data_IF_360179454049
#
_entry.id   IF_360179454049
#
_cell.length_a   1.000
_cell.length_b   1.000
_cell.length_c   1.000
_cell.angle_alpha   90.00
_cell.angle_beta   90.00
_cell.angle_gamma   90.00
#
_symmetry.space_group_name_H-M   'P 1'
#
loop_
_entity.id
_entity.type
_entity.pdbx_description
1 polymer ?
#
# COMPACT_ATOMS: atom_id res chain seq x y z
N UNK A 1 48.85 -41.32 51.13
CA UNK A 1 48.92 -40.69 51.41
C UNK A 1 48.05 -39.59 51.77
N UNK A 2 47.50 -38.71 52.82
CA UNK A 2 46.67 -37.95 53.68
C UNK A 2 45.50 -37.42 52.94
N UNK A 3 44.09 -37.36 52.84
CA UNK A 3 43.61 -36.20 52.38
C UNK A 3 43.30 -35.16 53.19
N UNK A 4 42.98 -33.98 52.28
CA UNK A 4 43.08 -32.36 52.90
C UNK A 4 41.46 -32.21 53.04
N UNK A 5 40.89 -32.39 54.24
CA UNK A 5 39.48 -31.73 54.90
C UNK A 5 39.94 -30.03 54.84
N UNK A 6 39.28 -29.36 54.02
CA UNK A 6 39.02 -27.78 54.91
C UNK A 6 37.51 -27.74 55.20
N UNK A 7 38.06 -27.27 56.57
CA UNK A 7 37.14 -26.77 57.41
C UNK A 7 36.39 -25.38 56.56
N UNK A 8 35.04 -24.82 56.32
CA UNK A 8 34.25 -24.25 56.08
C UNK A 8 33.95 -23.74 57.51
N UNK A 9 33.64 -22.08 57.80
CA UNK A 9 33.01 -22.22 59.47
C UNK A 9 31.85 -21.55 58.94
N UNK A 10 30.87 -21.91 59.43
CA UNK A 10 28.92 -21.73 59.50
C UNK A 10 29.43 -20.15 60.22
N UNK A 11 29.46 -18.99 59.14
CA UNK A 11 29.08 -17.58 59.96
C UNK A 11 26.96 -17.82 59.40
N UNK A 12 26.59 -17.69 60.38
CA UNK A 12 25.17 -17.44 60.44
C UNK A 12 25.05 -16.10 60.54
N UNK A 13 24.66 -15.81 59.54
CA UNK A 13 24.21 -14.52 59.00
C UNK A 13 22.78 -14.07 59.04
N UNK A 14 22.30 -12.92 60.11
CA UNK A 14 20.71 -12.37 60.31
C UNK A 14 20.63 -11.77 58.69
N UNK A 15 18.67 -12.26 58.75
CA UNK A 15 18.64 -11.39 57.46
C UNK A 15 18.52 -10.43 57.84
N UNK A 16 19.17 -9.07 57.47
CA UNK A 16 18.78 -8.03 57.05
C UNK A 16 17.48 -7.78 56.28
N UNK A 17 16.35 -7.78 56.38
CA UNK A 17 15.26 -7.23 55.55
C UNK A 17 15.46 -5.67 55.17
N UNK A 18 16.63 -5.72 54.02
CA UNK A 18 15.94 -4.09 53.54
C UNK A 18 14.82 -4.25 52.63
N UNK A 19 13.83 -3.48 53.73
CA UNK A 19 12.67 -3.26 53.61
C UNK A 19 13.22 -1.81 52.22
N UNK A 20 13.12 -2.44 50.45
CA UNK A 20 13.21 -1.22 49.92
C UNK A 20 11.48 -1.06 49.72
N UNK A 21 11.08 0.11 50.30
CA UNK A 21 9.98 0.90 49.92
C UNK A 21 9.75 1.34 48.48
N UNK A 22 9.52 -0.04 47.87
CA UNK A 22 8.62 0.84 46.79
C UNK A 22 7.38 1.08 47.18
N UNK A 23 7.29 2.66 47.09
CA UNK A 23 6.01 3.35 47.18
C UNK A 23 5.22 2.90 46.01
N UNK A 24 4.44 2.09 46.64
CA UNK A 24 3.11 1.60 45.65
C UNK A 24 2.35 2.46 46.16
N UNK A 25 2.06 3.38 44.85
CA UNK A 25 0.90 4.73 44.77
C UNK A 25 0.29 3.59 43.59
N UNK A 26 -0.02 2.36 44.34
CA UNK A 26 -1.61 1.56 43.64
C UNK A 26 -2.39 2.69 44.41
N UNK A 27 -3.27 3.06 43.14
CA UNK A 27 -4.59 4.08 42.88
C UNK A 27 -5.24 3.15 43.66
N UNK A 28 -5.48 3.09 44.92
CA UNK A 28 -6.10 2.11 45.58
C UNK A 28 -8.01 2.60 45.27
N UNK A 29 -8.57 1.36 43.78
CA UNK A 29 -9.43 1.97 43.58
C UNK A 29 -10.59 2.23 44.72
N UNK A 30 -11.57 3.22 44.53
CA UNK A 30 -12.76 2.98 45.91
C UNK A 30 -13.80 2.59 45.51
N UNK A 31 -14.81 2.42 46.35
CA UNK A 31 -16.06 1.82 45.79
C UNK A 31 -16.80 2.40 44.51
N UNK A 32 -17.48 0.99 43.89
CA UNK A 32 -17.90 1.29 42.49
C UNK A 32 -19.07 1.50 42.47
N UNK A 33 -19.41 3.29 42.15
CA UNK A 33 -20.73 3.11 42.23
C UNK A 33 -21.58 3.33 40.57
N UNK A 34 -22.29 2.10 39.94
CA UNK A 34 -22.64 1.98 38.77
C UNK A 34 -23.37 3.18 38.18
N UNK A 35 -24.01 3.87 39.18
CA UNK A 35 -25.00 5.52 39.04
C UNK A 35 -24.38 6.11 38.04
N UNK A 36 -22.66 6.26 38.96
CA UNK A 36 -22.41 7.47 38.25
C UNK A 36 -21.40 7.22 36.65
N UNK A 37 -21.98 6.04 36.40
CA UNK A 37 -20.91 5.38 35.05
C UNK A 37 -21.69 6.33 34.05
N UNK A 38 -20.70 6.64 33.03
CA UNK A 38 -21.58 7.33 31.50
C UNK A 38 -21.65 6.09 30.46
N UNK A 39 -22.77 6.25 30.28
CA UNK A 39 -23.00 4.55 29.25
C UNK A 39 -22.41 5.37 28.24
N UNK A 40 -22.05 4.20 27.62
CA UNK A 40 -20.75 4.06 26.40
C UNK A 40 -21.60 3.21 25.00
N UNK A 41 -21.64 3.59 24.09
CA UNK A 41 -21.25 3.24 22.91
C UNK A 41 -20.09 3.06 22.03
N UNK A 42 -19.84 1.24 21.89
CA UNK A 42 -18.88 1.54 21.26
C UNK A 42 -19.01 0.75 19.72
N UNK A 43 -17.71 0.78 18.80
CA UNK A 43 -17.82 0.34 17.42
C UNK A 43 -18.53 -1.15 17.54
N UNK A 44 -18.52 -2.07 18.63
CA UNK A 44 -18.87 -2.83 18.14
C UNK A 44 -19.55 -3.56 19.87
N UNK A 45 -20.19 -4.08 20.65
CA UNK A 45 -20.50 -4.93 22.16
C UNK A 45 -19.13 -5.62 22.47
N UNK A 46 -18.49 -6.51 21.72
CA UNK A 46 -17.53 -7.27 21.84
C UNK A 46 -16.34 -6.29 22.42
N UNK A 47 -16.31 -5.17 22.23
CA UNK A 47 -15.27 -3.80 22.54
C UNK A 47 -15.85 -3.04 23.93
N UNK A 48 -17.00 -3.02 24.27
CA UNK A 48 -17.31 -3.24 26.02
C UNK A 48 -16.08 -3.82 26.58
N UNK A 49 -15.17 -2.86 27.85
CA UNK A 49 -14.63 -3.48 28.32
C UNK A 49 -14.53 -2.85 29.98
N UNK A 50 -14.11 -2.68 31.19
CA UNK A 50 -14.47 -1.94 32.47
C UNK A 50 -13.68 -1.05 32.84
N UNK A 51 -13.62 -0.41 32.69
CA UNK A 51 -12.18 0.75 33.21
C UNK A 51 -11.07 -0.66 34.17
N UNK A 52 -9.82 0.48 35.14
CA UNK A 52 -8.73 -0.01 35.46
C UNK A 52 -9.36 -0.33 36.77
N UNK A 53 -10.55 -0.20 37.52
CA UNK A 53 -11.19 -0.29 38.85
C UNK A 53 -12.00 -1.25 38.44
N UNK A 54 -12.33 -1.79 37.56
CA UNK A 54 -13.72 -2.87 37.52
C UNK A 54 -14.69 -2.32 37.20
N UNK A 55 -15.04 -0.47 37.50
CA UNK A 55 -16.50 -0.58 37.34
C UNK A 55 -17.60 0.17 36.33
N UNK A 56 -16.96 1.37 35.41
CA UNK A 56 -17.70 1.54 34.69
C UNK A 56 -17.00 0.87 33.13
N UNK A 57 -18.02 1.18 32.30
CA UNK A 57 -18.10 0.50 30.74
C UNK A 57 -17.57 1.66 30.30
N UNK A 58 -16.04 0.81 29.33
CA UNK A 58 -15.52 1.67 28.30
C UNK A 58 -15.17 0.89 26.98
N UNK A 59 -15.00 2.01 26.12
CA UNK A 59 -14.90 0.86 24.82
C UNK A 59 -13.28 0.83 24.56
N UNK A 60 -12.89 -0.14 24.10
CA UNK A 60 -11.58 -0.52 24.08
C UNK A 60 -11.40 0.14 22.55
N UNK A 61 -9.91 0.69 22.44
CA UNK A 61 -9.66 1.31 21.19
C UNK A 61 -9.60 0.48 20.29
N UNK A 62 -9.92 0.72 18.95
CA UNK A 62 -9.55 -0.15 17.61
C UNK A 62 -8.45 0.73 17.00
N UNK A 63 -7.97 -0.41 15.52
CA UNK A 63 -6.63 -0.10 15.23
C UNK A 63 -6.52 1.44 14.40
N UNK A 64 -6.01 2.08 14.67
CA UNK A 64 -5.60 3.21 14.65
C UNK A 64 -6.20 4.57 15.32
N UNK A 65 -6.77 3.69 16.34
CA UNK A 65 -7.34 4.87 17.66
C UNK A 65 -6.26 5.00 18.39
N UNK A 66 -6.66 6.04 19.77
CA UNK A 66 -5.77 6.43 20.14
C UNK A 66 -5.76 5.51 22.17
N UNK A 67 -4.59 5.14 22.07
CA UNK A 67 -4.08 4.41 23.48
C UNK A 67 -2.79 4.85 24.97
N UNK A 68 -3.64 3.88 25.82
CA UNK A 68 -2.23 4.65 26.94
C UNK A 68 -2.63 6.18 27.61
N UNK A 69 -2.26 6.78 28.25
CA UNK A 69 -1.96 7.59 29.26
C UNK A 69 -1.91 7.60 30.68
N UNK A 70 -1.08 8.38 31.59
CA UNK A 70 -0.92 8.14 32.95
C UNK A 70 -2.23 8.42 33.51
N UNK A 71 -3.30 8.78 32.89
CA UNK A 71 -4.59 9.33 34.22
C UNK A 71 -5.72 7.95 33.84
N UNK A 72 -5.60 7.01 33.37
CA UNK A 72 -6.14 6.13 33.05
C UNK A 72 -7.89 6.17 32.50
N UNK A 73 -8.29 7.13 32.02
CA UNK A 73 -9.58 8.25 30.95
C UNK A 73 -9.18 7.34 29.85
N UNK A 74 -7.89 7.01 28.85
CA UNK A 74 -7.70 6.70 27.63
C UNK A 74 -7.87 5.35 27.76
N UNK A 75 -8.16 4.49 26.49
CA UNK A 75 -9.11 3.21 26.12
C UNK A 75 -8.04 2.38 26.12
N UNK A 76 -8.01 1.44 26.43
CA UNK A 76 -7.16 0.46 26.29
C UNK A 76 -7.33 -0.18 24.49
N UNK A 77 -6.07 -1.15 23.72
CA UNK A 77 -6.51 -1.55 22.55
C UNK A 77 -7.18 -2.65 22.79
N UNK A 78 -8.08 -3.12 22.19
CA UNK A 78 -8.56 -4.07 21.45
C UNK A 78 -7.98 -5.66 21.85
N UNK A 79 -8.32 -6.59 21.76
CA UNK A 79 -7.67 -8.01 21.65
C UNK A 79 -6.94 -8.32 20.44
N UNK A 80 -5.86 -8.64 20.40
CA UNK A 80 -5.13 -8.69 19.44
C UNK A 80 -4.21 -7.78 18.92
N UNK A 81 -4.32 -6.37 19.54
CA UNK A 81 -3.46 -5.21 19.30
C UNK A 81 -2.61 -4.73 20.21
N UNK A 82 -1.64 -4.00 19.97
CA UNK A 82 -1.04 -3.27 20.86
C UNK A 82 -0.76 -2.09 20.66
N UNK A 83 -0.61 -1.57 22.12
CA UNK A 83 -0.38 0.01 21.86
C UNK A 83 0.99 0.56 21.82
N UNK A 84 1.26 1.49 20.76
CA UNK A 84 2.37 1.82 20.35
C UNK A 84 2.45 3.36 20.71
N UNK A 85 4.07 3.54 20.93
CA UNK A 85 4.22 5.22 21.27
C UNK A 85 4.21 5.85 20.17
N UNK A 86 3.80 7.33 19.33
CA UNK A 86 3.93 7.90 18.75
C UNK A 86 5.39 8.35 18.69
N UNK A 87 6.35 8.56 19.79
CA UNK A 87 7.63 8.59 20.00
C UNK A 87 8.65 8.05 19.06
N UNK A 88 8.03 6.93 19.30
CA UNK A 88 8.89 5.84 18.10
C UNK A 88 8.97 6.16 16.67
N UNK A 89 7.88 6.94 16.38
CA UNK A 89 7.58 7.23 14.74
C UNK A 89 9.09 8.37 13.97
N UNK A 90 9.74 8.78 15.12
CA UNK A 90 10.81 9.77 14.46
C UNK A 90 10.06 11.36 13.88
N UNK A 91 8.83 11.64 14.29
CA UNK A 91 8.92 13.04 14.09
C UNK A 91 8.77 13.56 15.43
N UNK A 92 9.90 14.43 15.75
CA UNK A 92 10.01 15.36 16.47
C UNK A 92 8.74 16.11 17.07
N UNK A 93 7.53 15.96 16.98
CA UNK A 93 6.65 16.85 17.80
C UNK A 93 6.10 15.93 19.13
N UNK A 94 6.97 17.12 19.68
CA UNK A 94 6.74 16.73 21.56
C UNK A 94 5.66 17.24 21.53
N UNK A 95 4.67 16.96 21.28
CA UNK A 95 2.92 17.53 22.13
C UNK A 95 2.70 16.60 22.22
N UNK A 96 2.67 15.28 22.22
CA UNK A 96 1.82 14.37 23.03
C UNK A 96 2.17 13.66 24.59
N UNK A 97 1.06 13.68 25.06
CA UNK A 97 1.23 13.42 26.54
C UNK A 97 2.22 11.93 26.89
N UNK A 98 3.26 12.52 27.65
CA UNK A 98 3.81 10.66 27.96
C UNK A 98 2.77 9.87 27.76
N UNK A 99 3.06 8.70 27.77
CA UNK A 99 2.55 7.58 27.79
C UNK A 99 1.47 7.65 27.03
N UNK A 100 1.23 8.50 25.87
CA UNK A 100 -0.07 8.11 24.89
C UNK A 100 0.37 7.17 23.80
N UNK A 101 -0.47 6.72 22.62
CA UNK A 101 -0.12 5.92 21.65
C UNK A 101 -1.22 5.18 20.63
N UNK A 102 -1.07 4.60 19.58
CA UNK A 102 -2.01 4.55 18.91
C UNK A 102 -1.83 2.66 18.90
N UNK A 103 -3.11 2.52 18.92
CA UNK A 103 -3.66 0.86 19.01
C UNK A 103 -3.36 0.46 17.29
N UNK A 104 -2.44 -0.64 17.31
CA UNK A 104 -2.25 -2.10 16.14
C UNK A 104 -2.48 -2.94 16.50
N UNK A 105 -2.94 -3.62 15.30
CA UNK A 105 -2.99 -4.91 15.17
C UNK A 105 -1.36 -5.43 15.62
N UNK A 106 -1.24 -6.60 16.39
CA UNK A 106 -0.42 -7.66 16.71
C UNK A 106 -0.19 -8.62 15.17
N UNK A 107 -0.56 -8.15 14.17
CA UNK A 107 -0.81 -9.12 13.24
C UNK A 107 -0.53 -8.00 11.88
N UNK A 108 0.53 -7.79 11.66
CA UNK A 108 0.28 -6.94 10.14
C UNK A 108 0.01 -7.51 8.27
N UNK A 109 -0.31 -6.64 7.98
CA UNK A 109 -1.12 -6.80 6.56
C UNK A 109 -2.09 -7.46 6.23
N UNK A 110 -2.44 -7.00 4.69
CA UNK A 110 -4.34 -7.43 4.77
C UNK A 110 -4.19 -8.42 4.57
N UNK A 111 -5.39 -9.17 4.99
CA UNK A 111 -6.33 -10.11 4.95
C UNK A 111 -7.49 -10.24 4.24
N UNK A 112 -7.70 -11.28 2.97
CA UNK A 112 -9.37 -11.39 2.29
C UNK A 112 -10.02 -12.24 3.38
N UNK A 113 -11.43 -11.49 3.52
CA UNK A 113 -12.44 -12.27 3.96
C UNK A 113 -13.13 -12.93 3.43
N UNK A 114 -13.85 -13.55 3.86
CA UNK A 114 -14.91 -14.77 3.53
C UNK A 114 -16.44 -14.07 2.29
N UNK A 115 -16.23 -12.64 2.20
CA UNK A 115 -17.40 -11.52 2.21
C UNK A 115 -16.50 -10.99 0.81
N UNK A 116 -15.29 -11.22 0.08
CA UNK A 116 -14.60 -11.33 -0.99
C UNK A 116 -13.92 -9.50 -0.54
N UNK A 117 -14.04 -9.01 0.48
CA UNK A 117 -13.43 -7.62 0.50
C UNK A 117 -11.50 -8.16 1.49
N UNK A 118 -10.87 -6.95 0.90
CA UNK A 118 -9.92 -6.90 1.46
C UNK A 118 -9.92 -6.01 2.50
N UNK A 119 -9.08 -6.79 4.05
CA UNK A 119 -9.12 -5.71 4.97
C UNK A 119 -7.63 -5.59 5.15
N UNK A 120 -7.35 -4.17 5.85
CA UNK A 120 -6.13 -3.90 6.41
C UNK A 120 -4.96 -4.65 7.34
N UNK A 121 -5.97 -5.43 8.61
CA UNK A 121 -5.40 -6.17 9.21
C UNK A 121 -6.37 -7.52 9.40
N UNK A 122 -6.27 -8.23 10.30
CA UNK A 122 -7.05 -9.65 10.95
C UNK A 122 -7.71 -8.80 11.91
N UNK A 123 -7.39 -7.99 12.56
CA UNK A 123 -7.88 -6.91 13.26
C UNK A 123 -9.09 -5.93 12.77
N UNK A 124 -8.57 -5.28 11.88
CA UNK A 124 -9.91 -4.81 10.85
C UNK A 124 -10.97 -5.47 10.58
N UNK A 125 -10.35 -6.99 9.77
CA UNK A 125 -11.76 -8.08 9.80
C UNK A 125 -12.57 -8.61 10.75
N UNK A 126 -12.13 -8.50 12.07
CA UNK A 126 -12.28 -9.15 13.04
C UNK A 126 -13.83 -7.86 13.41
N UNK A 127 -13.48 -6.60 13.39
CA UNK A 127 -14.30 -5.71 13.81
C UNK A 127 -15.63 -5.52 12.35
N UNK A 128 -14.87 -5.84 11.34
CA UNK A 128 -16.37 -5.84 10.31
C UNK A 128 -16.89 -7.41 10.39
N UNK A 129 -16.10 -8.32 10.92
CA UNK A 129 -17.52 -9.62 11.11
C UNK A 129 -18.30 -9.12 12.57
N UNK A 130 -17.56 -8.59 13.43
CA UNK A 130 -18.87 -7.98 14.29
C UNK A 130 -19.80 -7.34 14.14
N UNK A 131 -19.73 -6.41 12.98
CA UNK A 131 -20.66 -5.32 13.03
C UNK A 131 -21.25 -6.23 11.65
N UNK A 132 -21.17 -7.01 11.01
CA UNK A 132 -21.60 -8.05 10.01
C UNK A 132 -22.80 -9.00 10.72
N UNK A 133 -22.31 -9.34 11.66
CA UNK A 133 -23.52 -10.38 13.32
C UNK A 133 -24.21 -9.48 13.25
N UNK A 134 -24.55 -8.37 13.94
CA UNK A 134 -24.57 -7.39 14.37
C UNK A 134 -25.90 -6.74 13.95
N UNK A 135 -25.73 -6.76 12.28
CA UNK A 135 -26.71 -6.55 11.40
C UNK A 135 -27.02 -7.76 10.60
N UNK A 136 -27.16 -9.06 11.27
CA UNK A 136 -27.91 -10.25 10.88
C UNK A 136 -27.71 -10.86 9.40
N UNK A 137 -26.22 -10.13 8.95
CA UNK A 137 -25.23 -10.29 7.32
C UNK A 137 -24.77 -11.88 7.91
N UNK A 138 -24.19 -12.29 8.76
CA UNK A 138 -23.72 -13.36 9.50
C UNK A 138 -22.52 -12.93 9.34
N UNK A 139 -21.10 -14.22 10.04
CA UNK A 139 -20.13 -14.18 10.17
C UNK A 139 -18.59 -13.85 9.04
N UNK A 140 -17.98 -12.71 9.27
CA UNK A 140 -16.69 -13.04 8.38
C UNK A 140 -15.69 -13.82 9.03
N UNK A 141 -15.00 -14.54 8.33
CA UNK A 141 -13.56 -15.42 8.53
C UNK A 141 -12.57 -14.70 7.49
N UNK A 142 -11.69 -15.12 8.07
CA UNK A 142 -10.20 -14.83 7.35
C UNK A 142 -9.99 -16.16 5.90
N UNK A 143 -10.15 -15.67 5.01
CA UNK A 143 -9.97 -16.76 3.43
C UNK A 143 -8.54 -17.18 3.50
N UNK A 144 -7.64 -16.09 3.62
CA UNK A 144 -6.08 -16.38 3.13
C UNK A 144 -5.51 -14.74 3.67
N UNK A 145 -4.45 -14.60 4.01
CA UNK A 145 -3.28 -13.53 4.09
C UNK A 145 -3.21 -12.96 2.51
N UNK A 146 -2.98 -11.92 2.67
CA UNK A 146 -2.96 -10.55 1.27
C UNK A 146 -4.65 -10.15 0.91
N UNK A 147 -4.36 -9.15 0.07
CA UNK A 147 -5.37 -8.60 -1.09
C UNK A 147 -6.41 -9.74 -1.73
N UNK A 148 -7.85 -9.90 -1.43
CA UNK A 148 -8.91 -10.97 -2.60
C UNK A 148 -7.91 -10.35 -3.64
N UNK A 149 -8.46 -11.34 -4.65
CA UNK A 149 -7.87 -11.37 -5.77
C UNK A 149 -9.25 -11.02 -6.48
N UNK A 150 -8.56 -10.08 -7.85
CA UNK A 150 -9.20 -8.79 -8.55
C UNK A 150 -8.96 -8.86 -10.05
N UNK A 151 -10.25 -8.72 -10.95
CA UNK A 151 -9.71 -8.65 -12.08
C UNK A 151 -8.71 -7.39 -12.56
N UNK A 152 -8.17 -6.98 -13.49
CA UNK A 152 -6.94 -5.98 -13.51
C UNK A 152 -8.16 -4.86 -13.90
N UNK A 153 -7.21 -3.62 -12.98
CA UNK A 153 -7.93 -2.30 -13.09
C UNK A 153 -6.74 -1.21 -14.18
N UNK A 154 -7.18 -0.91 -15.09
CA UNK A 154 -6.17 0.02 -15.43
C UNK A 154 -6.34 1.53 -14.84
N UNK A 155 -5.25 1.89 -14.00
CA UNK A 155 -5.22 3.13 -13.42
C UNK A 155 -4.50 4.53 -13.89
N UNK A 156 -3.92 3.97 -14.64
CA UNK A 156 -3.30 5.03 -15.82
C UNK A 156 -3.09 4.47 -17.70
N UNK A 157 -4.26 5.56 -17.79
CA UNK A 157 -4.32 5.11 -19.41
C UNK A 157 -3.21 5.65 -20.55
N UNK A 158 -3.25 5.21 -21.40
CA UNK A 158 -1.92 5.42 -22.69
C UNK A 158 -2.51 6.79 -23.45
N UNK A 159 -1.61 7.79 -23.31
CA UNK A 159 -1.56 9.28 -23.33
C UNK A 159 -1.98 9.48 -24.99
N UNK A 160 -2.54 10.41 -25.33
CA UNK A 160 -2.44 11.08 -26.62
C UNK A 160 -1.26 11.50 -27.10
N UNK A 161 -1.05 11.60 -28.09
CA UNK A 161 0.96 11.65 -28.87
C UNK A 161 0.71 12.65 -30.28
N UNK A 162 1.07 13.51 -30.21
CA UNK A 162 1.33 14.12 -31.07
C UNK A 162 2.62 14.80 -31.29
N UNK A 163 3.78 13.99 -32.33
CA UNK A 163 4.76 14.65 -32.86
C UNK A 163 5.19 14.70 -33.86
N UNK A 164 6.66 14.86 -34.47
CA UNK A 164 6.90 14.72 -35.74
C UNK A 164 8.12 13.41 -36.03
N UNK A 165 7.96 13.34 -37.17
CA UNK A 165 9.02 12.29 -37.83
C UNK A 165 10.27 12.57 -36.69
N UNK A 166 10.84 11.42 -36.49
CA UNK A 166 12.36 11.60 -36.50
C UNK A 166 12.21 11.43 -34.97
N UNK A 167 10.94 12.14 -34.07
CA UNK A 167 11.26 11.92 -32.91
C UNK A 167 11.13 10.87 -32.19
N UNK A 168 11.49 10.83 -30.24
CA UNK A 168 11.25 9.39 -29.63
C UNK A 168 9.93 9.48 -29.05
N UNK A 169 9.15 8.66 -28.80
CA UNK A 169 7.68 8.72 -28.23
C UNK A 169 7.51 7.53 -27.10
N UNK A 170 6.96 7.76 -26.06
CA UNK A 170 6.92 6.86 -25.26
C UNK A 170 4.66 6.49 -25.01
N UNK A 171 4.79 5.47 -24.83
CA UNK A 171 3.52 5.08 -23.88
C UNK A 171 3.49 4.27 -22.95
N UNK A 172 2.67 4.89 -22.23
CA UNK A 172 2.88 3.59 -20.76
C UNK A 172 1.03 3.69 -20.01
N UNK A 173 0.78 2.12 -19.70
CA UNK A 173 -0.01 2.00 -19.09
C UNK A 173 0.26 1.60 -17.80
N UNK A 174 -0.49 1.70 -16.13
CA UNK A 174 -0.24 1.36 -15.36
C UNK A 174 -1.61 0.68 -14.65
N UNK A 175 -1.26 -0.49 -14.10
CA UNK A 175 -2.26 -1.54 -13.83
C UNK A 175 -2.22 -1.97 -12.42
N UNK A 176 -3.31 -1.87 -11.72
CA UNK A 176 -3.05 -3.00 -10.44
C UNK A 176 -4.13 -4.47 -10.75
N UNK A 177 -3.69 -5.01 -9.99
CA UNK A 177 -4.81 -6.26 -9.96
C UNK A 177 -4.16 -7.35 -9.30
N UNK A 178 -4.87 -8.16 -8.58
CA UNK A 178 -4.46 -9.83 -7.82
C UNK A 178 -4.45 -10.67 -7.99
N UNK A 179 -4.05 -11.99 -8.87
CA UNK A 179 -2.62 -11.87 -8.61
C UNK A 179 -2.14 -10.68 -9.84
N UNK A 180 -0.82 -10.06 -9.69
CA UNK A 180 -0.23 -9.62 -10.99
C UNK A 180 -0.37 -9.45 -12.01
N UNK A 181 -0.69 -8.65 -13.22
CA UNK A 181 -1.18 -8.96 -14.14
C UNK A 181 0.01 -8.85 -15.48
N UNK A 182 -0.46 -10.12 -16.63
CA UNK A 182 0.39 -9.95 -17.31
C UNK A 182 -0.67 -8.69 -18.71
N UNK A 183 0.63 -7.95 -18.73
CA UNK A 183 0.44 -6.55 -19.79
C UNK A 183 0.88 -6.82 -20.78
N UNK A 184 -0.08 -6.28 -22.21
CA UNK A 184 0.32 -6.63 -23.65
C UNK A 184 0.34 -5.55 -24.31
N UNK A 185 0.47 -4.99 -25.07
CA UNK A 185 1.04 -3.87 -26.10
C UNK A 185 0.14 -4.27 -27.44
N UNK A 186 -0.67 -3.49 -28.12
CA UNK A 186 -1.30 -3.91 -29.73
C UNK A 186 -1.01 -3.09 -30.26
N UNK A 187 -0.72 -2.76 -31.76
CA UNK A 187 -1.28 -1.37 -32.41
C UNK A 187 -2.49 -2.15 -32.94
N UNK A 188 -3.48 -1.24 -33.00
CA UNK A 188 -4.90 -1.46 -33.31
C UNK A 188 -4.68 -1.31 -35.19
N UNK A 189 -5.14 -2.10 -35.85
CA UNK A 189 -5.06 -1.47 -37.33
C UNK A 189 -6.63 -2.13 -37.86
N UNK A 190 -6.40 -1.31 -38.97
CA UNK A 190 -8.32 -1.38 -39.51
C UNK A 190 -7.74 -1.95 -40.68
N UNK A 191 -8.98 -3.28 -41.19
CA UNK A 191 -8.49 -3.99 -42.21
C UNK A 191 -9.43 -3.13 -43.11
N UNK A 192 -9.37 -3.63 -44.60
CA UNK A 192 -10.23 -2.81 -45.49
C UNK A 192 -11.97 -3.20 -45.55
N UNK A 193 -12.40 -4.19 -44.34
CA UNK A 193 -13.38 -4.56 -44.16
C UNK A 193 -14.15 -4.20 -43.03
N UNK A 194 -13.39 -3.02 -42.32
CA UNK A 194 -13.47 -2.46 -41.27
C UNK A 194 -13.54 -3.35 -39.69
N UNK A 195 -13.00 -4.65 -39.93
CA UNK A 195 -12.61 -5.51 -38.82
C UNK A 195 -11.31 -4.55 -38.05
N UNK A 196 -11.68 -4.06 -36.73
CA UNK A 196 -10.15 -4.23 -35.90
C UNK A 196 -9.35 -5.38 -35.83
N UNK A 197 -8.05 -5.41 -36.59
CA UNK A 197 -6.83 -5.90 -36.10
C UNK A 197 -6.55 -5.74 -35.08
N UNK A 198 -5.46 -6.61 -34.27
CA UNK A 198 -4.32 -6.39 -33.44
C UNK A 198 -3.14 -7.09 -33.72
N UNK A 199 -2.24 -6.14 -33.83
CA UNK A 199 -0.69 -6.66 -34.35
C UNK A 199 -0.02 -6.60 -32.34
N UNK A 200 0.36 -7.67 -31.95
CA UNK A 200 1.01 -7.94 -31.05
C UNK A 200 2.54 -7.01 -30.88
N UNK A 201 3.24 -5.97 -29.88
CA UNK A 201 4.04 -5.60 -29.91
C UNK A 201 5.17 -5.89 -29.03
N UNK A 202 6.49 -5.76 -29.98
CA UNK A 202 6.98 -5.03 -30.56
C UNK A 202 6.74 -5.43 -32.16
N UNK A 203 6.61 -7.30 -32.07
CA UNK A 203 6.36 -7.44 -33.59
C UNK A 203 7.71 -7.61 -33.81
N UNK A 204 7.83 -7.51 -35.81
CA UNK A 204 8.83 -7.36 -36.29
C UNK A 204 9.47 -6.00 -36.58
N UNK A 205 8.89 -4.96 -35.47
CA UNK A 205 9.03 -3.51 -35.53
C UNK A 205 10.59 -2.96 -35.03
N UNK A 206 11.41 -2.97 -35.94
CA UNK A 206 12.85 -2.45 -35.77
C UNK A 206 12.89 -1.12 -34.56
N UNK A 207 12.12 -0.30 -34.93
CA UNK A 207 11.90 0.98 -33.79
C UNK A 207 11.04 0.99 -33.18
N UNK A 208 10.51 -0.08 -32.68
CA UNK A 208 9.80 -0.20 -31.49
C UNK A 208 10.07 -1.43 -30.37
N UNK A 209 10.23 -1.00 -28.75
CA UNK A 209 10.33 -1.74 -27.67
C UNK A 209 9.47 -1.61 -26.44
N UNK A 210 8.80 -2.83 -26.43
CA UNK A 210 7.85 -2.37 -25.34
C UNK A 210 8.76 -3.55 -24.27
N UNK A 211 8.21 -2.78 -23.09
CA UNK A 211 8.71 -3.15 -21.16
C UNK A 211 7.31 -3.27 -20.24
N UNK A 212 7.77 -4.54 -19.19
CA UNK A 212 7.10 -4.19 -18.51
C UNK A 212 7.78 -4.52 -17.23
N UNK A 213 7.56 -3.74 -15.88
CA UNK A 213 7.91 -3.67 -14.92
C UNK A 213 6.79 -3.69 -13.54
N UNK A 214 7.22 -3.82 -12.68
CA UNK A 214 6.56 -3.87 -11.45
C UNK A 214 6.61 -2.42 -11.08
N UNK A 215 4.84 -2.00 -11.08
CA UNK A 215 4.28 -0.89 -10.54
C UNK A 215 5.34 0.12 -9.38
N UNK A 216 4.64 1.31 -8.41
CA UNK A 216 5.40 1.47 -7.83
C UNK A 216 4.36 1.25 -6.61
N UNK A 217 3.68 0.87 -6.71
CA UNK A 217 2.75 0.23 -5.50
C UNK A 217 2.49 -0.95 -5.62
N UNK A 218 2.03 -1.99 -4.27
CA UNK A 218 1.82 -3.51 -4.20
C UNK A 218 0.77 -3.76 -5.29
N UNK A 219 1.09 -4.66 -6.16
CA UNK A 219 0.12 -5.07 -6.94
C UNK A 219 -0.01 -4.36 -8.06
N UNK A 220 0.70 -3.03 -8.12
CA UNK A 220 0.92 -2.86 -9.20
C UNK A 220 1.78 -3.28 -10.59
N UNK A 221 1.49 -3.01 -12.01
CA UNK A 221 2.60 -3.65 -12.87
C UNK A 221 2.72 -2.17 -13.91
N UNK A 222 3.56 -1.55 -14.29
CA UNK A 222 3.50 -0.76 -15.40
C UNK A 222 3.92 -1.42 -17.02
N UNK A 223 3.33 -0.92 -18.11
CA UNK A 223 3.80 -1.18 -19.17
C UNK A 223 4.33 0.23 -19.99
N UNK A 224 5.32 -0.36 -20.65
CA UNK A 224 6.11 1.20 -21.65
C UNK A 224 5.79 0.37 -23.51
N UNK A 225 5.81 1.47 -24.18
CA UNK A 225 6.19 0.95 -25.27
C UNK A 225 6.54 2.54 -25.73
N UNK A 226 8.41 2.26 -26.40
CA UNK A 226 9.36 2.75 -26.95
C UNK A 226 9.17 3.43 -28.21
N UNK A 227 8.77 4.07 -28.80
CA UNK A 227 9.09 3.93 -30.56
C UNK A 227 10.16 5.02 -30.68
N UNK A 228 11.34 4.49 -31.53
CA UNK A 228 12.25 5.70 -31.87
C UNK A 228 13.46 4.75 -33.09
N UNK A 229 13.36 5.69 -33.94
CA UNK A 229 12.66 7.20 -34.30
C UNK A 229 11.41 7.25 -34.94
N UNK A 230 10.86 7.80 -34.45
CA UNK A 230 8.96 8.23 -34.81
C UNK A 230 8.65 7.94 -36.56
N UNK A 231 8.36 7.15 -37.21
CA UNK A 231 7.52 7.11 -38.69
C UNK A 231 6.38 7.62 -38.77
N UNK A 232 6.12 7.56 -40.32
CA UNK A 232 4.32 7.88 -40.40
C UNK A 232 3.60 6.43 -40.48
N UNK A 233 4.73 5.37 -40.65
CA UNK A 233 3.93 3.88 -40.22
C UNK A 233 3.55 4.25 -38.52
N UNK A 234 4.34 4.89 -37.60
CA UNK A 234 3.62 4.76 -36.37
C UNK A 234 2.77 5.15 -35.59
N UNK A 235 2.16 6.40 -37.32
CA UNK A 235 0.69 6.88 -36.67
C UNK A 235 -0.62 5.72 -36.28
N UNK A 236 -1.58 5.58 -35.51
CA UNK A 236 -2.62 4.87 -35.18
C UNK A 236 -2.91 5.01 -33.76
N UNK A 237 -3.51 4.38 -33.51
CA UNK A 237 -3.92 3.68 -32.09
C UNK A 237 -3.37 2.14 -31.62
N UNK A 238 -2.90 2.30 -30.43
CA UNK A 238 -2.12 1.50 -29.33
C UNK A 238 -2.94 1.26 -28.45
N UNK A 239 -3.42 -0.36 -28.11
CA UNK A 239 -3.45 -1.01 -26.70
C UNK A 239 -3.18 -1.37 -26.49
N UNK A 240 -3.07 -0.85 -24.42
CA UNK A 240 -2.49 -1.46 -23.63
C UNK A 240 -3.51 -2.57 -23.49
N UNK A 241 -3.28 -3.79 -23.46
CA UNK A 241 -4.27 -5.35 -22.75
C UNK A 241 -3.60 -6.01 -21.67
N UNK A 242 -4.53 -5.89 -20.28
CA UNK A 242 -4.03 -6.78 -19.15
C UNK A 242 -5.06 -8.01 -18.71
N UNK A 243 -4.51 -8.76 -18.44
CA UNK A 243 -5.36 -9.72 -17.75
C UNK A 243 -4.54 -10.58 -16.91
N UNK A 244 -5.03 -11.19 -15.93
CA UNK A 244 -4.77 -12.16 -15.04
C UNK A 244 -6.10 -13.33 -14.84
N UNK A 245 -6.12 -14.34 -13.99
CA UNK A 245 -6.67 -15.42 -13.69
C UNK A 245 -8.15 -14.91 -13.55
N UNK A 246 -8.94 -13.93 -12.73
CA UNK A 246 -10.07 -13.54 -12.34
C UNK A 246 -10.64 -12.42 -13.44
N UNK A 247 -9.82 -11.25 -14.87
CA UNK A 247 -10.21 -11.27 -15.80
C UNK A 247 -9.42 -10.31 -16.38
N UNK A 248 -9.91 -9.10 -17.39
CA UNK A 248 -9.33 -8.17 -18.10
C UNK A 248 -9.32 -7.14 -18.24
N UNK A 249 -8.59 -6.21 -19.30
CA UNK A 249 -9.16 -5.12 -19.30
C UNK A 249 -8.52 -4.70 -20.53
N UNK A 250 -8.56 -3.41 -20.77
CA UNK A 250 -8.00 -2.34 -21.80
C UNK A 250 -8.09 -0.97 -22.32
N UNK A 251 -7.17 -0.41 -22.54
CA UNK A 251 -7.18 1.27 -22.62
C UNK A 251 -6.23 2.04 -23.86
N UNK A 252 -6.87 2.39 -24.75
CA UNK A 252 -6.42 2.82 -25.90
C UNK A 252 -5.60 4.00 -25.72
N UNK A 253 -4.49 4.23 -26.24
CA UNK A 253 -3.93 5.75 -26.91
C UNK A 253 -3.48 6.07 -27.93
N UNK A 254 -3.25 6.83 -28.62
CA UNK A 254 -3.18 7.25 -29.85
C UNK A 254 -1.83 7.95 -30.56
N UNK A 255 -1.61 7.73 -31.29
CA UNK A 255 0.02 8.44 -31.89
C UNK A 255 -0.42 9.57 -33.01
N UNK A 256 -0.35 10.80 -33.20
CA UNK A 256 -0.60 11.26 -34.05
C UNK A 256 0.84 11.67 -34.85
N UNK A 257 1.60 11.87 -35.94
CA UNK A 257 2.93 12.35 -36.69
C UNK A 257 2.89 13.26 -38.16
N UNK A 258 3.32 14.24 -37.41
CA UNK A 258 3.44 15.37 -38.50
C UNK A 258 4.45 15.06 -39.09
N UNK A 259 4.85 15.25 -40.53
CA UNK A 259 5.71 16.14 -41.05
C UNK A 259 7.10 16.83 -40.34
N UNK A 260 8.48 15.76 -40.29
CA UNK A 260 9.41 17.38 -40.19
C UNK A 260 9.68 17.97 -41.39
N UNK A 261 9.09 19.43 -41.88
CA UNK A 261 9.54 20.19 -42.78
C UNK A 261 10.84 20.37 -42.26
N UNK A 262 12.52 19.59 -42.32
CA UNK A 262 13.55 20.71 -42.18
C UNK A 262 13.81 20.63 -43.22
N UNK A 263 13.48 21.78 -43.96
CA UNK A 263 13.74 22.82 -45.01
C UNK A 263 15.05 22.41 -45.36
N UNK A 264 15.60 22.04 -46.21
CA UNK A 264 17.01 22.33 -46.82
C UNK A 264 17.79 23.35 -47.52
N UNK A 265 17.77 23.98 -46.07
CA UNK A 265 18.16 25.41 -45.56
C UNK A 265 19.77 25.51 -46.41
N UNK A 266 19.80 25.40 -47.89
CA UNK A 266 21.04 26.02 -48.49
C UNK A 266 22.52 25.85 -48.28
N UNK A 267 22.99 24.62 -48.96
CA UNK A 267 24.32 24.58 -49.90
C UNK A 267 24.16 25.39 -51.30
N UNK A 268 23.85 26.15 -51.22
CA UNK A 268 23.98 27.04 -52.75
C UNK A 268 24.24 28.48 -52.37
N UNK A 269 25.50 28.46 -52.26
CA UNK A 269 26.71 29.49 -52.17
C UNK A 269 27.79 29.57 -51.72
N UNK A 270 28.98 29.19 -52.67
CA UNK A 270 29.71 29.83 -53.41
C UNK A 270 29.98 28.83 -54.84
N UNK A 271 29.31 29.74 -55.67
CA UNK A 271 30.25 29.28 -57.05
C UNK A 271 29.90 30.88 -57.79
N UNK A 272 30.76 31.62 -57.57
CA UNK A 272 30.99 32.66 -57.79
C UNK A 272 32.85 33.10 -58.60
N UNK A 273 32.58 32.61 -60.25
CA UNK A 273 33.06 33.34 -61.30
C UNK A 273 34.43 34.16 -61.08
N UNK A 274 35.45 33.38 -61.14
CA UNK A 274 36.78 34.01 -61.41
C UNK A 274 36.81 34.52 -62.65
N UNK A 275 36.43 35.19 -63.18
CA UNK A 275 36.49 36.09 -64.78
C UNK A 275 37.95 36.85 -64.59
N UNK A 276 38.45 36.44 -65.47
CA UNK A 276 40.10 36.91 -65.78
C UNK A 276 39.72 38.96 -65.93
N UNK A 277 40.69 39.52 -65.76
CA UNK A 277 41.14 40.97 -65.90
C UNK A 277 42.49 41.53 -65.29
N UNK A 278 43.66 41.91 -66.09
CA UNK A 278 44.54 41.82 -65.44
C UNK A 278 45.84 41.45 -66.19
#
# INVERSE_FOLDING_TARGET
MLPFWILLPLIAGLPQKLGVGADDTSTACGHCNKEDCRSVTCAAPELIATDNCNCCDQCLSIEGEECGGRDGMRARCAPGMVCVSRASYGTGLSSFPEGTGVCLCEQDGAVCGSDGKTHSSVCALRLHDWKSQQAGMGSIHKVHDGECEFAPIITVTPKKIHNVTGAQVYLSCEVKAVPTPIISWKKVTESPKEIKMFEDLPGDRVNVAVQVRGGPGRHESTGWVLITPLTKEDEGTYQCHASNMVGETFADGTIKVLESHVHRRTKKSHRGSSESKG
#
